data_IF_481982308696
#
_entry.id   IF_481982308696
#
_cell.length_a   1.000
_cell.length_b   1.000
_cell.length_c   1.000
_cell.angle_alpha   90.00
_cell.angle_beta   90.00
_cell.angle_gamma   90.00
#
_symmetry.space_group_name_H-M   'P 1'
#
loop_
_entity.id
_entity.type
_entity.pdbx_description
1 polymer ?
#
# COMPACT_ATOMS: atom_id res chain seq x y z
N UNK A 1 22.53 -5.41 -14.30
CA UNK A 1 21.79 -5.26 -13.29
C UNK A 1 20.20 -4.70 -13.71
N UNK A 2 19.33 -5.49 -13.83
CA UNK A 2 17.89 -5.60 -14.31
C UNK A 2 17.43 -5.18 -13.49
N UNK A 3 17.23 -3.70 -13.63
CA UNK A 3 16.20 -2.80 -12.80
C UNK A 3 14.79 -3.48 -12.70
N UNK A 4 14.34 -4.10 -11.20
CA UNK A 4 12.83 -5.19 -11.49
C UNK A 4 11.32 -4.00 -11.94
N UNK A 5 11.05 -4.10 -12.27
CA UNK A 5 9.98 -2.87 -12.52
C UNK A 5 9.20 -2.92 -11.57
N UNK A 6 8.70 -2.43 -10.45
CA UNK A 6 7.82 -2.38 -9.55
C UNK A 6 6.57 -2.72 -9.75
N UNK A 7 6.33 -2.90 -10.95
CA UNK A 7 4.57 -2.67 -11.19
C UNK A 7 4.38 -3.84 -11.48
N UNK A 8 5.72 -4.93 -11.52
CA UNK A 8 5.40 -6.27 -12.31
C UNK A 8 5.24 -7.45 -11.24
N UNK A 9 5.41 -6.75 -9.69
CA UNK A 9 5.67 -7.37 -8.51
C UNK A 9 3.98 -7.66 -8.15
N UNK A 10 4.35 -9.23 -7.10
CA UNK A 10 3.24 -9.36 -6.56
C UNK A 10 2.45 -8.14 -5.49
N UNK A 11 1.77 -8.14 -5.19
CA UNK A 11 1.14 -7.25 -4.42
C UNK A 11 1.49 -7.26 -3.11
N UNK A 12 1.97 -8.08 -2.58
CA UNK A 12 3.28 -8.09 -1.65
C UNK A 12 4.33 -7.51 -1.81
N UNK A 13 5.05 -7.05 -2.81
CA UNK A 13 6.61 -6.63 -3.44
C UNK A 13 5.90 -5.57 -3.24
N UNK A 14 5.15 -5.16 -3.38
CA UNK A 14 4.40 -3.85 -4.00
C UNK A 14 4.47 -3.00 -2.36
N UNK A 15 3.50 -3.58 -1.34
CA UNK A 15 3.41 -3.17 -0.23
C UNK A 15 4.55 -3.30 0.83
N UNK A 16 5.23 -4.15 0.24
CA UNK A 16 6.63 -4.20 1.04
C UNK A 16 8.18 -2.77 0.62
N UNK A 17 7.56 -2.80 -0.66
CA UNK A 17 8.63 -1.70 -0.95
C UNK A 17 7.89 -0.55 -0.83
N UNK A 18 6.72 -0.46 -0.83
CA UNK A 18 5.87 0.87 0.01
C UNK A 18 6.41 1.35 1.08
N UNK A 19 6.01 0.42 1.80
CA UNK A 19 6.74 0.32 3.75
C UNK A 19 8.35 0.74 3.87
N UNK A 20 8.96 -0.01 2.60
CA UNK A 20 10.28 0.14 2.57
C UNK A 20 10.44 1.59 2.56
N UNK A 21 9.91 2.08 1.94
CA UNK A 21 10.14 3.85 1.68
C UNK A 21 9.73 4.52 2.47
N UNK A 22 9.33 4.29 3.66
CA UNK A 22 8.52 4.97 4.82
C UNK A 22 7.23 5.16 5.02
N UNK A 23 6.53 4.42 3.36
CA UNK A 23 5.30 4.69 3.60
C UNK A 23 4.01 4.41 4.52
N UNK A 24 3.56 5.68 5.05
CA UNK A 24 2.57 5.44 6.47
C UNK A 24 0.91 5.53 6.45
N UNK A 25 0.69 5.17 4.54
CA UNK A 25 -0.63 4.95 4.33
C UNK A 25 -1.28 3.74 5.44
N UNK A 26 -2.28 4.08 5.50
CA UNK A 26 -3.02 2.65 6.45
C UNK A 26 -4.45 2.06 5.46
N UNK A 27 -4.30 0.87 5.15
CA UNK A 27 -5.57 0.56 4.84
C UNK A 27 -7.00 0.38 5.94
N UNK A 28 -7.79 1.04 5.09
CA UNK A 28 -9.25 1.17 5.74
C UNK A 28 -9.73 0.06 4.82
N UNK A 29 -10.58 -0.77 5.57
CA UNK A 29 -11.34 -2.19 4.70
C UNK A 29 -12.47 -1.79 5.43
N UNK A 30 -13.63 -1.67 4.20
CA UNK A 30 -14.75 -1.43 4.13
C UNK A 30 -15.75 -2.68 3.92
N UNK A 31 -16.82 -3.19 4.04
CA UNK A 31 -18.03 -4.17 3.76
C UNK A 31 -17.98 -4.57 2.21
N UNK A 32 -17.55 -3.75 1.49
CA UNK A 32 -17.55 -3.69 -0.14
C UNK A 32 -16.34 -3.58 -0.51
N UNK A 33 -15.80 -2.50 -0.32
CA UNK A 33 -14.59 -1.42 -0.63
C UNK A 33 -12.82 -1.09 0.71
N UNK A 34 -12.31 -1.25 -0.23
CA UNK A 34 -10.89 -0.92 0.35
C UNK A 34 -10.54 0.75 0.38
N UNK A 35 -10.15 1.39 1.41
CA UNK A 35 -9.17 2.93 0.58
C UNK A 35 -7.82 2.54 1.60
N UNK A 36 -7.35 4.00 1.18
CA UNK A 36 -6.25 4.14 2.18
C UNK A 36 -6.43 5.97 2.61
N UNK A 37 -6.09 5.56 4.22
CA UNK A 37 -6.10 6.74 4.74
C UNK A 37 -4.65 7.46 4.37
N UNK A 38 -4.38 8.59 3.37
CA UNK A 38 -3.05 9.09 3.26
C UNK A 38 -3.00 10.05 4.51
N UNK A 39 -1.81 10.32 5.30
CA UNK A 39 -1.13 10.97 5.98
C UNK A 39 -0.61 11.85 5.68
N UNK A 40 -0.67 13.21 5.90
CA UNK A 40 0.20 14.67 5.70
C UNK A 40 2.02 14.53 5.80
N UNK A 41 1.81 13.34 6.63
CA UNK A 41 3.24 13.15 6.83
C UNK A 41 4.47 11.95 6.02
N UNK A 42 3.26 11.86 5.14
CA UNK A 42 3.85 10.66 3.94
C UNK A 42 5.55 11.40 3.18
N UNK A 43 6.50 10.38 3.00
CA UNK A 43 7.97 10.65 2.99
C UNK A 43 7.14 11.11 0.49
N UNK A 44 7.57 12.19 0.04
CA UNK A 44 7.47 11.68 -1.27
C UNK A 44 7.92 10.90 -1.81
N UNK A 45 8.80 10.08 -1.55
CA UNK A 45 9.20 8.62 -2.61
C UNK A 45 8.13 7.54 -2.43
N UNK A 46 7.49 7.84 -1.20
CA UNK A 46 6.60 6.54 -0.99
C UNK A 46 5.11 7.22 -1.72
N UNK A 47 4.91 8.51 -1.63
CA UNK A 47 3.99 8.64 -2.60
C UNK A 47 4.11 9.02 -3.66
N UNK A 48 5.15 9.52 -4.49
CA UNK A 48 5.37 8.85 -5.73
C UNK A 48 5.48 7.54 -6.16
N UNK A 49 5.52 6.40 -5.48
CA UNK A 49 6.20 5.17 -6.02
C UNK A 49 4.66 4.61 -5.89
N UNK A 50 3.38 4.98 -4.99
CA UNK A 50 2.10 4.53 -5.01
C UNK A 50 1.60 5.10 -5.82
N UNK A 51 1.51 6.08 -6.33
CA UNK A 51 0.91 7.26 -7.51
C UNK A 51 1.37 6.41 -8.86
N UNK A 52 2.17 5.98 -8.92
CA UNK A 52 3.40 5.43 -10.39
C UNK A 52 2.83 3.80 -10.34
N UNK A 53 2.55 2.81 -9.07
CA UNK A 53 2.81 1.46 -9.09
C UNK A 53 1.61 1.06 -8.79
N UNK A 54 0.82 1.24 -7.75
CA UNK A 54 -0.26 0.69 -7.09
C UNK A 54 -1.21 1.99 -7.50
N UNK A 55 -1.64 3.23 -7.40
CA UNK A 55 -2.74 3.70 -7.92
C UNK A 55 -3.01 3.61 -9.98
N UNK A 56 -2.02 3.34 -10.63
CA UNK A 56 -2.05 2.52 -11.79
C UNK A 56 -2.45 1.38 -12.26
N UNK A 57 -2.25 0.14 -10.67
CA UNK A 57 -3.24 -0.84 -10.86
C UNK A 57 -4.64 -0.83 -11.11
N UNK A 58 -5.19 -1.94 -11.78
CA UNK A 58 -6.25 -2.47 -11.50
C UNK A 58 -7.13 -2.57 -9.86
N UNK A 59 -8.30 -2.75 -9.73
CA UNK A 59 -8.98 -2.07 -8.38
C UNK A 59 -8.56 -3.51 -7.54
N UNK A 60 -8.45 -4.63 -7.97
CA UNK A 60 -8.15 -5.67 -7.31
C UNK A 60 -7.21 -6.05 -6.73
N UNK A 61 -6.35 -5.60 -7.74
CA UNK A 61 -4.78 -5.58 -7.44
C UNK A 61 -4.22 -4.38 -6.30
N UNK A 62 -4.92 -3.36 -6.28
CA UNK A 62 -4.83 -2.03 -5.73
C UNK A 62 -5.69 -2.84 -4.39
N UNK A 63 -6.58 -3.22 -4.22
CA UNK A 63 -7.53 -3.81 -3.48
C UNK A 63 -6.13 -4.79 -2.20
N UNK A 64 -5.74 -5.76 -3.29
CA UNK A 64 -4.58 -6.46 -2.73
C UNK A 64 -3.41 -6.40 -2.37
N UNK A 65 -2.39 -4.55 -2.26
CA UNK A 65 -1.69 -4.28 -2.06
C UNK A 65 -2.29 -3.64 -0.72
N UNK A 66 -3.41 -3.05 -0.87
CA UNK A 66 -4.33 -2.36 0.41
C UNK A 66 -4.49 -3.53 1.71
N UNK A 67 -4.81 -4.58 1.09
CA UNK A 67 -4.72 -5.60 2.75
C UNK A 67 -3.63 -6.46 3.03
N UNK A 68 -2.68 -5.73 2.54
CA UNK A 68 -1.36 -5.86 2.49
C UNK A 68 -0.91 -4.85 3.78
N UNK A 69 -1.26 -3.82 3.76
CA UNK A 69 -0.32 -2.38 4.48
C UNK A 69 -1.02 -2.93 5.90
N UNK A 70 -0.89 -2.41 6.92
CA UNK A 70 -1.16 -2.16 8.36
C UNK A 70 -2.64 -1.26 8.05
N UNK A 71 -3.38 -2.26 8.20
CA UNK A 71 -4.71 -1.48 8.38
C UNK A 71 -5.21 -1.24 9.80
N UNK A 72 -5.99 0.50 10.18
CA UNK A 72 -6.51 0.23 11.11
C UNK A 72 -7.76 -0.30 11.37
N UNK A 73 -7.92 -1.56 11.47
CA UNK A 73 -8.61 -2.43 12.45
C UNK A 73 -8.78 -2.28 13.94
N UNK A 74 -9.91 -2.37 14.65
CA UNK A 74 -10.01 -2.14 15.62
C UNK A 74 -9.82 -3.16 16.10
N UNK A 75 -8.50 -3.91 16.12
CA UNK A 75 -8.11 -4.92 16.97
C UNK A 75 -6.59 -5.37 17.09
N UNK A 76 -6.13 -4.32 17.89
CA UNK A 76 -4.98 -4.24 18.19
C UNK A 76 -4.99 -4.84 20.25
N UNK A 77 -5.61 -5.66 19.93
CA UNK A 77 -5.88 -6.54 21.00
C UNK A 77 -3.81 -7.18 21.65
N UNK A 78 -3.00 -6.18 21.84
CA UNK A 78 -1.87 -6.61 22.75
C UNK A 78 -2.42 -7.43 23.62
N UNK A 79 -1.98 -8.55 23.80
CA UNK A 79 -1.95 -9.70 24.78
C UNK A 79 -0.50 -9.69 24.41
#
# INVERSE_FOLDING_TARGET
MSQSHPAELAPEGLAKQYLSLGGTRLGLIDDNKVFVRHWEDEPEEAKIFWHKHIESLDEERQREVILLLPSVSDDDSVA
#
